data_IF_541077731941
#
_entry.id   IF_541077731941
#
_cell.length_a   1.000
_cell.length_b   1.000
_cell.length_c   1.000
_cell.angle_alpha   90.00
_cell.angle_beta   90.00
_cell.angle_gamma   90.00
#
_symmetry.space_group_name_H-M   'P 1'
#
loop_
_entity.id
_entity.type
_entity.pdbx_description
1 polymer ?
#
# COMPACT_ATOMS: atom_id res chain seq x y z
N UNK A 1 53.36 -15.90 0.30
CA UNK A 1 52.36 -14.98 -0.38
C UNK A 1 51.14 -15.21 -1.28
N UNK A 2 50.79 -16.74 -0.90
CA UNK A 2 49.49 -17.10 -1.07
C UNK A 2 48.54 -16.85 -0.19
N UNK A 3 49.18 -16.71 1.08
CA UNK A 3 47.70 -16.52 2.41
C UNK A 3 47.29 -14.89 2.04
N UNK A 4 48.16 -14.16 2.19
CA UNK A 4 47.29 -12.71 2.03
C UNK A 4 46.38 -12.48 0.78
N UNK A 5 46.35 -13.15 -0.16
CA UNK A 5 45.59 -13.06 -1.25
C UNK A 5 44.26 -13.39 -0.63
N UNK A 6 44.10 -14.67 -0.24
CA UNK A 6 43.15 -15.06 0.69
C UNK A 6 42.19 -14.01 1.57
N UNK A 7 42.99 -13.34 2.30
CA UNK A 7 42.79 -12.60 3.56
C UNK A 7 41.97 -11.51 2.77
N UNK A 8 42.92 -10.59 1.61
CA UNK A 8 41.92 -9.78 1.43
C UNK A 8 40.82 -9.73 -0.02
N UNK A 9 40.84 -11.07 -0.48
CA UNK A 9 39.80 -11.64 -1.15
C UNK A 9 38.17 -11.83 0.22
N UNK A 10 38.41 -12.68 0.56
CA UNK A 10 37.29 -13.00 2.04
C UNK A 10 36.98 -11.18 2.64
N UNK A 11 38.02 -10.42 2.90
CA UNK A 11 37.59 -8.97 3.47
C UNK A 11 36.43 -8.22 2.37
N UNK A 12 36.93 -8.39 0.78
CA UNK A 12 36.33 -7.81 -0.12
C UNK A 12 35.08 -8.49 -0.13
N UNK A 13 34.59 -9.79 0.24
CA UNK A 13 33.41 -10.36 -0.20
C UNK A 13 32.57 -9.99 1.21
N UNK A 14 32.90 -9.99 2.49
CA UNK A 14 32.54 -9.50 3.58
C UNK A 14 32.02 -7.87 3.41
N UNK A 15 32.81 -7.56 3.10
CA UNK A 15 32.56 -6.11 2.56
C UNK A 15 31.12 -5.63 1.88
N UNK A 16 31.46 -6.70 0.56
CA UNK A 16 30.52 -6.33 0.42
C UNK A 16 29.07 -7.34 0.26
N UNK A 17 29.03 -8.24 1.14
CA UNK A 17 27.76 -8.85 1.87
C UNK A 17 27.14 -8.04 2.59
N UNK A 18 27.81 -7.03 3.78
CA UNK A 18 27.65 -5.90 4.59
C UNK A 18 26.97 -4.94 3.86
N UNK A 19 27.44 -4.38 2.63
CA UNK A 19 27.31 -3.66 2.05
C UNK A 19 25.52 -3.72 1.55
N UNK A 20 25.39 -5.07 1.19
CA UNK A 20 23.84 -5.52 0.61
C UNK A 20 22.98 -5.60 1.22
N UNK A 21 23.54 -6.39 2.98
CA UNK A 21 22.65 -6.75 4.03
C UNK A 21 22.01 -4.54 4.51
N UNK A 22 22.87 -3.74 4.46
CA UNK A 22 22.64 -2.59 4.89
C UNK A 22 21.77 -2.00 3.66
N UNK A 23 22.07 -2.02 2.34
CA UNK A 23 20.60 -1.44 1.43
C UNK A 23 19.78 -2.22 1.78
N UNK A 24 19.76 -3.29 2.21
CA UNK A 24 18.52 -4.21 2.39
C UNK A 24 17.65 -4.01 3.11
N UNK A 25 17.96 -3.72 4.69
CA UNK A 25 17.09 -3.09 5.29
C UNK A 25 17.14 -1.24 5.01
N UNK A 26 17.07 -0.75 4.00
CA UNK A 26 16.87 0.52 3.71
C UNK A 26 15.54 0.73 2.56
N UNK A 27 14.98 -0.57 2.42
CA UNK A 27 13.83 -0.74 2.10
C UNK A 27 12.74 -0.53 2.62
N UNK A 28 11.98 0.17 2.85
CA UNK A 28 10.80 1.24 3.47
C UNK A 28 9.59 -0.41 3.30
N UNK A 29 9.23 -0.52 4.74
CA UNK A 29 8.45 -1.52 4.87
C UNK A 29 7.20 -0.80 4.96
N UNK A 30 5.97 -1.62 3.78
CA UNK A 30 5.03 -0.58 4.09
C UNK A 30 4.23 -1.14 5.14
N UNK A 31 3.91 -0.40 5.97
CA UNK A 31 2.67 -1.12 6.89
C UNK A 31 1.05 -1.21 6.59
N UNK A 32 1.15 -2.44 6.47
CA UNK A 32 -0.29 -3.18 6.03
C UNK A 32 -1.43 -2.44 7.35
N UNK A 33 -2.28 -1.97 6.00
CA UNK A 33 -3.85 -0.89 7.27
C UNK A 33 -4.82 -1.51 6.54
N UNK A 34 -6.00 -1.67 7.01
CA UNK A 34 -7.29 -1.87 6.49
C UNK A 34 -7.70 0.16 6.89
N UNK A 35 -8.83 0.16 5.97
CA UNK A 35 -9.33 1.71 6.32
C UNK A 35 -9.79 2.14 7.72
N UNK A 36 -10.19 1.36 9.22
CA UNK A 36 -10.83 1.49 9.83
C UNK A 36 -9.15 1.36 10.89
N UNK A 37 -8.73 0.56 10.39
CA UNK A 37 -7.36 0.78 11.82
C UNK A 37 -6.51 2.16 11.04
N UNK A 38 -6.56 2.63 10.29
CA UNK A 38 -5.76 4.07 9.41
C UNK A 38 -6.80 5.32 10.14
N UNK A 39 -8.26 5.39 10.55
CA UNK A 39 -8.79 5.99 10.85
C UNK A 39 -9.10 6.23 12.54
N UNK A 40 -8.63 4.70 13.04
CA UNK A 40 -8.23 4.56 14.34
C UNK A 40 -7.04 5.36 14.95
N UNK A 41 -5.80 5.38 13.69
CA UNK A 41 -4.47 5.50 13.73
C UNK A 41 -4.54 7.41 13.77
N UNK A 42 -5.29 7.77 12.32
CA UNK A 42 -5.13 9.11 12.71
C UNK A 42 -6.15 9.94 13.90
N UNK A 43 -7.24 9.42 14.35
CA UNK A 43 -7.79 9.94 15.90
C UNK A 43 -6.67 10.28 16.82
N UNK A 44 -5.42 9.44 17.06
CA UNK A 44 -4.37 8.83 18.27
C UNK A 44 -3.02 9.65 17.23
N UNK A 45 -3.19 9.87 15.92
CA UNK A 45 -1.66 10.42 16.22
C UNK A 45 -1.93 11.25 14.68
N UNK A 46 -1.89 12.73 14.67
CA UNK A 46 -2.55 13.43 13.42
C UNK A 46 -1.20 13.26 12.52
N UNK A 47 0.45 12.53 13.09
CA UNK A 47 1.18 12.83 11.49
C UNK A 47 1.41 11.38 11.75
N UNK A 48 1.02 10.95 10.50
CA UNK A 48 1.35 9.85 9.91
C UNK A 48 2.16 9.70 8.79
N UNK A 49 3.58 9.94 9.30
CA UNK A 49 4.32 10.38 7.79
C UNK A 49 4.81 9.15 7.02
N UNK A 50 4.41 7.91 7.17
CA UNK A 50 5.17 6.39 6.69
C UNK A 50 4.50 6.09 5.53
N UNK A 51 4.82 5.37 4.90
CA UNK A 51 4.60 4.79 3.67
C UNK A 51 3.28 3.93 4.16
N UNK A 52 2.02 3.58 3.73
CA UNK A 52 0.88 2.71 3.85
C UNK A 52 0.42 2.24 3.10
N UNK A 53 0.70 0.84 3.50
CA UNK A 53 -0.33 -0.26 1.93
C UNK A 53 -1.58 -0.57 2.37
N UNK A 54 -2.97 0.43 2.00
CA UNK A 54 -4.15 0.07 2.44
C UNK A 54 -5.00 -0.61 1.78
N UNK A 55 -5.41 -2.02 2.02
CA UNK A 55 -6.50 -2.90 1.75
C UNK A 55 -7.40 -3.48 2.19
N UNK A 56 -8.26 -3.81 1.57
CA UNK A 56 -9.91 -4.30 1.93
C UNK A 56 -10.83 -3.48 1.32
N UNK A 57 -10.42 -2.18 0.95
CA UNK A 57 -11.77 -1.36 0.19
C UNK A 57 -11.96 -1.15 -1.20
N UNK A 58 -12.98 -0.92 -1.20
CA UNK A 58 -13.98 -0.57 -2.82
C UNK A 58 -14.15 0.64 -3.13
N UNK A 59 -14.01 0.65 -4.27
CA UNK A 59 -14.73 1.83 -4.90
C UNK A 59 -15.36 2.67 -5.17
N UNK A 60 -15.76 3.35 -4.43
CA UNK A 60 -17.50 4.07 -4.45
C UNK A 60 -18.15 4.58 -6.09
N UNK A 61 -19.23 3.79 -6.51
CA UNK A 61 -19.49 3.94 -7.15
C UNK A 61 -19.72 5.63 -8.05
N UNK A 62 -19.39 5.71 -9.28
CA UNK A 62 -19.51 7.31 -9.51
C UNK A 62 -18.76 8.39 -9.19
N UNK A 63 -17.68 7.92 -8.05
CA UNK A 63 -16.92 9.05 -7.59
C UNK A 63 -15.80 9.14 -8.53
N UNK A 64 -15.33 8.47 -9.27
CA UNK A 64 -13.88 8.43 -9.79
C UNK A 64 -14.20 9.50 -10.69
N UNK A 65 -13.50 10.90 -10.79
CA UNK A 65 -13.10 12.17 -11.28
C UNK A 65 -11.33 11.83 -11.90
N UNK A 66 -11.85 12.14 -13.18
CA UNK A 66 -10.42 12.00 -13.73
C UNK A 66 -10.08 13.30 -14.23
N UNK A 67 -8.71 14.14 -13.79
CA UNK A 67 -8.05 14.84 -14.67
C UNK A 67 -7.68 14.65 -15.95
N UNK A 68 -7.93 14.96 -16.84
CA UNK A 68 -7.67 14.86 -18.22
C UNK A 68 -6.58 15.42 -18.77
N UNK A 69 -6.02 16.48 -18.10
CA UNK A 69 -4.33 17.24 -18.43
C UNK A 69 -3.48 16.24 -18.02
N UNK A 70 -3.52 15.73 -16.54
CA UNK A 70 -2.69 15.57 -15.51
C UNK A 70 -2.27 13.40 -15.62
N UNK A 71 -3.56 12.97 -15.91
CA UNK A 71 -3.45 11.68 -15.87
C UNK A 71 -3.61 11.22 -14.43
N UNK A 72 -4.29 11.95 -13.70
CA UNK A 72 -4.69 11.87 -12.62
C UNK A 72 -5.75 11.89 -12.24
N UNK A 73 -5.99 10.93 -11.18
CA UNK A 73 -7.78 10.13 -10.99
C UNK A 73 -7.66 11.18 -9.05
N UNK A 74 -9.03 11.05 -8.98
CA UNK A 74 -9.88 11.30 -7.45
C UNK A 74 -10.99 10.07 -7.30
N UNK A 75 -10.20 9.43 -6.57
CA UNK A 75 -11.64 9.09 -6.19
C UNK A 75 -11.96 8.52 -4.76
N UNK A 76 -13.49 8.24 -4.43
CA UNK A 76 -13.64 7.68 -3.19
C UNK A 76 -13.53 6.15 -2.77
N UNK A 77 -12.88 5.85 -1.73
CA UNK A 77 -13.13 4.33 -1.17
C UNK A 77 -13.67 3.84 0.18
N UNK A 78 -14.55 2.66 0.39
CA UNK A 78 -15.22 2.87 1.62
C UNK A 78 -14.94 1.21 2.03
N UNK A 79 -15.20 0.48 2.99
CA UNK A 79 -14.82 -0.73 3.60
C UNK A 79 -16.51 -0.76 4.25
N UNK A 80 -17.21 -0.01 4.01
CA UNK A 80 -18.86 -0.05 4.24
C UNK A 80 -19.33 1.00 5.46
N UNK A 81 -18.27 1.13 6.17
CA UNK A 81 -18.13 1.91 7.46
C UNK A 81 -17.55 3.71 7.33
N UNK A 82 -16.29 3.51 6.73
CA UNK A 82 -15.78 4.40 6.72
C UNK A 82 -15.51 4.76 4.90
N UNK A 83 -15.51 6.15 4.66
CA UNK A 83 -15.20 6.38 3.15
C UNK A 83 -13.68 7.65 3.49
N UNK A 84 -12.96 7.57 2.52
CA UNK A 84 -11.82 7.79 2.47
C UNK A 84 -11.36 8.31 1.10
N UNK A 85 -11.24 10.22 1.31
CA UNK A 85 -10.99 10.64 -0.53
C UNK A 85 -9.15 10.27 -0.99
N UNK A 86 -9.18 9.83 -1.71
CA UNK A 86 -7.94 8.83 -2.39
C UNK A 86 -7.54 10.11 -3.72
N UNK A 87 -6.51 10.66 -3.62
CA UNK A 87 -5.42 11.41 -4.50
C UNK A 87 -4.76 10.31 -5.62
N UNK A 88 -4.94 10.17 -6.62
CA UNK A 88 -3.87 10.13 -7.35
C UNK A 88 -2.34 10.37 -7.63
N UNK A 89 -1.53 10.49 -7.19
CA UNK A 89 -0.40 11.74 -7.53
C UNK A 89 0.82 10.67 -8.43
N UNK A 90 0.85 9.16 -8.61
CA UNK A 90 1.80 8.11 -9.15
C UNK A 90 2.07 8.52 -10.61
N UNK A 91 2.79 8.17 -11.15
CA UNK A 91 3.46 8.74 -12.73
C UNK A 91 2.89 6.97 -13.46
N UNK A 92 2.72 6.04 -12.94
CA UNK A 92 2.02 4.88 -13.94
C UNK A 92 0.70 5.14 -14.00
N UNK A 93 0.20 4.35 -15.16
CA UNK A 93 -1.04 4.45 -15.78
C UNK A 93 -2.38 3.44 -14.54
N UNK A 94 -3.63 3.75 -14.50
CA UNK A 94 -3.76 3.05 -13.27
C UNK A 94 -4.48 1.69 -14.09
N UNK A 95 -5.02 1.01 -13.52
CA UNK A 95 -5.16 -0.43 -14.58
C UNK A 95 -6.85 -0.64 -14.91
N UNK A 96 -6.70 -1.62 -16.00
CA UNK A 96 -7.86 -1.54 -16.85
C UNK A 96 -8.79 -2.09 -15.85
N UNK A 97 -8.57 -2.39 -14.94
CA UNK A 97 -9.64 -3.27 -14.11
C UNK A 97 -9.73 -2.52 -12.73
N UNK A 98 -9.48 -1.06 -12.81
CA UNK A 98 -9.41 -0.14 -12.01
C UNK A 98 -11.27 0.82 -12.92
N UNK A 99 -12.26 0.21 -11.89
CA UNK A 99 -13.55 0.91 -11.73
C UNK A 99 -14.79 0.82 -10.92
N UNK A 100 -15.27 1.05 -10.83
CA UNK A 100 -16.69 1.48 -10.09
C UNK A 100 -16.61 0.15 -9.23
N UNK A 101 -16.62 -0.01 -7.87
CA UNK A 101 -16.81 -1.23 -7.40
C UNK A 101 -15.73 -2.40 -7.54
N UNK A 102 -14.75 -1.84 -7.87
CA UNK A 102 -13.29 -2.52 -7.99
C UNK A 102 -12.68 -2.61 -6.24
N UNK A 103 -12.60 -3.96 -6.24
CA UNK A 103 -11.13 -4.03 -4.96
C UNK A 103 -9.73 -3.28 -5.04
N UNK A 104 -9.58 -2.76 -3.91
CA UNK A 104 -8.10 -1.80 -4.41
C UNK A 104 -7.55 -2.11 -3.05
N UNK A 105 -5.66 -1.77 -3.58
CA UNK A 105 -5.20 -1.94 -2.49
C UNK A 105 -3.84 -1.00 -3.16
N UNK A 106 -3.77 -0.14 -2.64
CA UNK A 106 -3.26 1.23 -2.43
C UNK A 106 -1.98 1.47 -1.55
N UNK A 107 -1.30 1.89 -2.19
CA UNK A 107 -0.05 2.59 -1.93
C UNK A 107 0.01 3.84 -1.58
N UNK A 108 0.60 4.60 -0.66
CA UNK A 108 1.07 6.19 -0.33
C UNK A 108 1.34 6.83 1.55
N UNK A 109 0.40 7.80 0.95
CA UNK A 109 0.85 8.54 2.40
C UNK A 109 -0.40 9.18 2.70
N UNK A 110 -0.55 9.69 3.84
CA UNK A 110 -1.87 9.91 4.43
C UNK A 110 -1.97 11.68 4.81
N UNK A 111 -2.34 12.35 4.13
CA UNK A 111 -2.18 13.43 4.27
C UNK A 111 -3.53 14.54 5.35
N UNK A 112 -2.84 14.49 6.42
CA UNK A 112 -3.77 15.23 7.46
C UNK A 112 -4.46 16.59 6.76
N UNK A 113 -3.60 17.22 6.57
CA UNK A 113 -4.34 18.82 6.26
C UNK A 113 -5.19 18.59 5.32
N UNK A 114 -5.40 17.71 4.54
CA UNK A 114 -6.53 17.85 3.50
C UNK A 114 -7.23 16.59 3.53
N UNK A 115 -7.54 15.92 4.59
CA UNK A 115 -7.74 14.70 4.89
C UNK A 115 -8.15 13.76 3.88
N UNK A 116 -7.04 13.22 2.89
CA UNK A 116 -6.99 12.68 1.96
C UNK A 116 -6.19 11.73 2.06
N UNK A 117 -6.12 10.61 1.13
CA UNK A 117 -5.05 9.50 1.18
C UNK A 117 -4.21 9.91 -0.39
N UNK A 118 -2.86 10.08 -0.26
CA UNK A 118 -2.08 10.64 -1.59
C UNK A 118 -1.57 8.92 -2.03
N UNK A 119 -2.22 8.31 -3.09
CA UNK A 119 -1.69 7.09 -3.64
C UNK A 119 -0.46 7.29 -4.67
N UNK A 120 0.74 6.50 -4.14
CA UNK A 120 1.47 6.58 -5.52
C UNK A 120 1.28 5.18 -6.43
N UNK A 121 0.64 4.27 -5.68
CA UNK A 121 0.42 3.13 -6.74
C UNK A 121 -0.67 2.37 -6.29
N UNK A 122 -2.24 2.07 -7.16
CA UNK A 122 -3.08 1.59 -6.91
C UNK A 122 -3.30 0.00 -8.17
N UNK A 123 -3.50 -0.62 -7.02
CA UNK A 123 -4.07 -2.49 -7.51
C UNK A 123 -5.24 -2.41 -7.48
N UNK A 124 -5.86 -2.72 -8.91
CA UNK A 124 -7.58 -3.31 -8.90
C UNK A 124 -8.23 -4.24 -8.95
N UNK A 125 -8.81 -4.98 -8.28
CA UNK A 125 -9.19 -6.47 -8.42
C UNK A 125 -10.80 -6.62 -8.82
N UNK A 126 -10.86 -6.97 -9.71
CA UNK A 126 -12.56 -7.30 -10.32
C UNK A 126 -13.12 -8.31 -9.24
N UNK A 127 -14.17 -7.66 -8.34
CA UNK A 127 -14.62 -8.76 -7.34
C UNK A 127 -15.61 -9.67 -8.09
N UNK A 128 -15.98 -10.09 -9.37
CA UNK A 128 -16.77 -10.82 -9.92
C UNK A 128 -15.12 -12.32 -9.99
N UNK A 129 -14.26 -12.58 -9.80
CA UNK A 129 -13.16 -13.34 -9.78
C UNK A 129 -13.69 -14.25 -7.95
N UNK A 130 -13.94 -13.57 -7.26
CA UNK A 130 -14.43 -14.21 -5.92
C UNK A 130 -15.35 -14.00 -4.98
N UNK A 131 -16.33 -14.04 -5.82
CA UNK A 131 -17.74 -14.19 -5.03
C UNK A 131 -18.46 -15.62 -4.77
N UNK A 132 -16.90 -16.60 -4.98
CA UNK A 132 -17.24 -17.81 -4.47
C UNK A 132 -16.37 -18.23 -3.20
N UNK A 133 -15.32 -17.37 -3.12
CA UNK A 133 -14.76 -17.81 -1.62
C UNK A 133 -15.49 -16.20 -0.28
N UNK A 134 -16.01 -17.55 0.51
CA UNK A 134 -16.28 -17.03 1.94
C UNK A 134 -15.05 -16.26 2.16
N UNK A 135 -15.28 -14.69 2.33
CA UNK A 135 -14.33 -13.90 2.91
C UNK A 135 -14.56 -13.86 4.26
N UNK A 136 -16.10 -14.14 4.92
CA UNK A 136 -16.23 -14.69 6.10
C UNK A 136 -15.76 -15.51 7.04
N UNK A 137 -15.03 -16.59 6.19
CA UNK A 137 -14.61 -17.76 6.52
C UNK A 137 -13.13 -17.50 7.18
N UNK A 138 -12.33 -16.31 6.37
CA UNK A 138 -11.32 -15.88 6.77
C UNK A 138 -11.02 -14.92 7.87
N UNK A 139 -11.55 -13.75 8.26
CA UNK A 139 -11.63 -13.52 9.13
C UNK A 139 -11.94 -13.57 10.50
N UNK A 140 -13.00 -14.71 10.50
CA UNK A 140 -13.13 -15.57 11.73
C UNK A 140 -12.23 -16.29 12.27
N UNK A 141 -11.54 -16.67 11.25
CA UNK A 141 -10.50 -17.73 11.09
C UNK A 141 -9.19 -17.06 12.06
N UNK A 142 -9.18 -15.62 11.92
CA UNK A 142 -7.70 -14.91 12.06
C UNK A 142 -8.16 -13.87 13.72
N UNK A 143 -9.60 -13.66 13.98
CA UNK A 143 -10.12 -13.40 15.38
C UNK A 143 -9.70 -14.43 16.14
N UNK A 144 -9.84 -16.11 15.30
CA UNK A 144 -9.77 -16.91 16.83
C UNK A 144 -8.30 -17.36 17.38
N UNK A 145 -7.57 -16.40 16.51
CA UNK A 145 -5.88 -17.20 16.87
C UNK A 145 -5.40 -16.05 17.84
N UNK A 146 -5.88 -15.00 18.13
CA UNK A 146 -5.78 -14.12 19.49
C UNK A 146 -6.55 -14.44 20.60
#
# INVERSE_FOLDING_TARGET
MVRHKFYFGSVVILTGLGYLIWTSFQQSTSMHLTLDMLMEKVKLDQHISEKIQLGGSTVVPGSILWDKYKSRATFTITDGEHDLIIRYVGNALLPDTFKDNALVVLEGKYNSQKTSFEADLVFAKCPSKYEGQDYDKHVDAMKKSY
#
